data_IF_457321101784
#
_entry.id   IF_457321101784
#
_cell.length_a   1.000
_cell.length_b   1.000
_cell.length_c   1.000
_cell.angle_alpha   90.00
_cell.angle_beta   90.00
_cell.angle_gamma   90.00
#
_symmetry.space_group_name_H-M   'P 1'
#
loop_
_entity.id
_entity.type
_entity.pdbx_description
1 polymer ?
#
# COMPACT_ATOMS: atom_id res chain seq x y z
N UNK A 1 -7.82 -11.22 8.25
CA UNK A 1 -7.48 -10.66 9.68
C UNK A 1 -8.09 -9.03 9.78
N UNK A 2 -7.67 -9.02 11.11
CA UNK A 2 -7.95 -6.79 11.15
C UNK A 2 -7.57 -6.26 10.41
N UNK A 3 -6.05 -6.30 10.29
CA UNK A 3 -4.98 -5.13 9.66
C UNK A 3 -3.51 -5.64 9.57
N UNK A 4 -2.82 -5.47 9.17
CA UNK A 4 -1.36 -5.63 8.23
C UNK A 4 -0.62 -5.88 9.60
N UNK A 5 0.21 -7.08 9.65
CA UNK A 5 0.97 -6.71 10.86
C UNK A 5 2.35 -8.11 10.13
N UNK A 6 3.54 -7.34 10.34
CA UNK A 6 4.47 -8.06 9.55
C UNK A 6 5.29 -8.31 10.25
N UNK A 7 5.71 -9.92 10.44
CA UNK A 7 6.84 -10.33 11.20
C UNK A 7 8.00 -9.84 10.81
N UNK A 8 9.11 -9.80 11.81
CA UNK A 8 10.41 -9.37 11.87
C UNK A 8 10.77 -9.26 10.56
N UNK A 9 11.46 -8.39 9.43
CA UNK A 9 12.30 -8.59 8.32
C UNK A 9 11.46 -8.36 6.98
N UNK A 10 9.89 -8.96 7.43
CA UNK A 10 9.17 -8.68 6.51
C UNK A 10 9.02 -7.68 5.48
N UNK A 11 8.87 -6.68 6.46
CA UNK A 11 9.32 -4.95 5.76
C UNK A 11 9.86 -4.93 4.67
N UNK A 12 11.12 -5.27 5.21
CA UNK A 12 11.96 -5.04 4.21
C UNK A 12 11.90 -6.13 3.37
N UNK A 13 12.01 -6.90 3.10
CA UNK A 13 11.99 -8.13 1.98
C UNK A 13 10.50 -7.51 0.80
N UNK A 14 9.70 -7.53 1.67
CA UNK A 14 8.09 -7.24 0.84
C UNK A 14 7.87 -6.15 0.33
N UNK A 15 7.57 -5.24 1.12
CA UNK A 15 7.17 -4.01 0.92
C UNK A 15 7.29 -2.93 -0.30
N UNK A 16 8.89 -3.24 -0.59
CA UNK A 16 9.26 -2.91 -2.29
C UNK A 16 8.44 -3.41 -3.59
N UNK A 17 7.45 -4.39 -3.11
CA UNK A 17 7.03 -5.45 -3.73
C UNK A 17 5.78 -4.94 -3.86
N UNK A 18 5.21 -4.20 -2.73
CA UNK A 18 3.41 -4.51 -2.33
C UNK A 18 2.92 -3.17 -3.09
N UNK A 19 3.58 -2.02 -3.07
CA UNK A 19 3.28 -0.66 -3.61
C UNK A 19 3.42 -1.09 -5.35
N UNK A 20 3.94 -0.94 -6.02
CA UNK A 20 4.52 -0.62 -7.32
C UNK A 20 3.15 -1.19 -7.88
N UNK A 21 2.41 -0.68 -9.10
CA UNK A 21 1.65 -1.35 -9.82
C UNK A 21 1.81 -2.44 -10.66
N UNK A 22 1.03 -3.12 -11.34
CA UNK A 22 1.05 -4.27 -12.15
C UNK A 22 0.58 -4.05 -13.37
N UNK A 23 0.88 -3.53 -14.50
CA UNK A 23 0.08 -3.10 -15.46
C UNK A 23 -0.50 -1.86 -15.29
N UNK A 24 -1.85 -2.11 -15.68
CA UNK A 24 -3.20 -1.27 -15.34
C UNK A 24 -3.62 -1.40 -13.81
N UNK A 25 -3.49 -2.22 -13.10
CA UNK A 25 -3.99 -2.88 -11.47
C UNK A 25 -2.73 -2.07 -10.54
N UNK A 26 -3.49 -1.28 -9.90
CA UNK A 26 -3.13 -0.38 -8.92
C UNK A 26 -3.73 -0.76 -7.67
N UNK A 27 -2.38 -0.89 -6.44
CA UNK A 27 -2.91 -0.92 -5.22
C UNK A 27 -2.96 -0.10 -3.84
N UNK A 28 -3.99 0.25 -3.18
CA UNK A 28 -4.02 0.74 -2.35
C UNK A 28 -4.55 0.33 -1.03
N UNK A 29 -5.08 0.69 -0.11
CA UNK A 29 -4.74 0.23 1.05
C UNK A 29 -3.69 0.14 2.40
N UNK A 30 -3.99 0.10 3.58
CA UNK A 30 -3.26 0.60 4.62
C UNK A 30 -1.79 -0.69 4.81
N UNK A 31 -2.12 -1.92 4.04
CA UNK A 31 -1.19 -2.61 4.18
C UNK A 31 -0.10 -2.01 2.93
N UNK A 32 -0.41 -1.31 2.02
CA UNK A 32 0.40 -0.65 0.77
C UNK A 32 1.35 1.06 1.20
N UNK A 33 1.30 0.90 2.49
CA UNK A 33 2.14 2.08 3.24
C UNK A 33 2.63 1.28 5.03
N UNK A 34 3.83 2.43 5.26
CA UNK A 34 4.32 1.61 6.70
C UNK A 34 3.58 2.25 7.64
N UNK A 35 2.12 3.13 7.62
CA UNK A 35 1.09 3.37 8.79
C UNK A 35 0.29 2.47 8.95
N UNK A 36 0.91 1.06 9.14
CA UNK A 36 -0.18 -0.25 9.49
C UNK A 36 -1.36 -0.17 10.84
N UNK A 37 -2.66 -0.30 10.53
CA UNK A 37 -3.62 -0.62 11.44
C UNK A 37 -4.37 0.99 11.53
N UNK A 38 -4.17 1.96 10.74
CA UNK A 38 -4.48 3.06 10.59
C UNK A 38 -5.14 3.09 9.67
N UNK A 39 -6.44 4.00 9.34
CA UNK A 39 -6.89 4.67 8.41
C UNK A 39 -6.40 5.77 7.49
N UNK A 40 -5.39 6.23 7.97
CA UNK A 40 -4.47 7.07 7.25
C UNK A 40 -3.59 6.65 6.36
N UNK A 41 -3.14 5.38 6.51
CA UNK A 41 -2.57 4.26 5.29
C UNK A 41 -3.30 4.09 4.19
N UNK A 42 -4.50 3.65 4.44
CA UNK A 42 -5.90 4.01 3.81
C UNK A 42 -6.17 4.83 2.62
N UNK A 43 -6.15 5.60 3.30
CA UNK A 43 -6.43 7.08 2.55
C UNK A 43 -5.60 7.59 2.01
N UNK A 44 -4.23 7.87 2.61
CA UNK A 44 -3.28 8.12 1.71
C UNK A 44 -2.72 7.52 0.46
N UNK A 45 -2.87 6.02 0.51
CA UNK A 45 -2.40 5.20 -0.85
C UNK A 45 -3.60 5.89 -1.79
N UNK A 46 -5.19 5.49 -0.92
CA UNK A 46 -6.04 5.71 -1.58
C UNK A 46 -5.59 6.85 -2.95
N UNK A 47 -5.40 8.54 -2.34
CA UNK A 47 -5.03 9.63 -2.92
C UNK A 47 -4.47 9.35 -4.03
N UNK A 48 -2.73 8.61 -3.87
CA UNK A 48 -1.90 8.12 -4.37
C UNK A 48 -2.31 7.77 -5.54
N UNK A 49 -3.05 6.57 -5.46
CA UNK A 49 -3.40 5.74 -6.35
C UNK A 49 -4.75 6.35 -7.40
N UNK A 50 -5.45 7.26 -6.86
CA UNK A 50 -6.43 7.93 -7.45
C UNK A 50 -5.04 9.13 -8.69
N UNK A 51 -4.25 9.60 -8.04
CA UNK A 51 -3.32 10.16 -8.94
C UNK A 51 -2.88 9.50 -10.29
N UNK A 52 -2.54 8.15 -9.56
CA UNK A 52 -1.48 7.33 -10.65
C UNK A 52 -2.01 6.70 -11.89
N UNK A 53 -3.79 6.36 -11.50
CA UNK A 53 -5.14 6.38 -12.47
C UNK A 53 -5.38 7.35 -13.46
N UNK A 54 -5.02 8.87 -12.94
CA UNK A 54 -5.90 9.92 -13.43
C UNK A 54 -4.25 10.64 -14.57
N UNK A 55 -3.63 10.50 -14.29
CA UNK A 55 -2.00 10.55 -14.92
C UNK A 55 -1.67 9.71 -16.29
N UNK A 56 -2.59 8.84 -16.27
CA UNK A 56 -1.45 7.74 -16.94
C UNK A 56 -2.46 8.33 -18.44
#
# INVERSE_FOLDING_TARGET
>A
GAFTAFEPGQELELFPYITPPSGKVHFAGEHTTLTHGWMQGAIESGVRVAYEVNEQ
#
